data_IF_658728489802
#
_entry.id   IF_658728489802
#
_cell.length_a   1.000
_cell.length_b   1.000
_cell.length_c   1.000
_cell.angle_alpha   90.00
_cell.angle_beta   90.00
_cell.angle_gamma   90.00
#
_symmetry.space_group_name_H-M   'P 1'
#
loop_
_entity.id
_entity.type
_entity.pdbx_description
1 polymer ?
#
# COMPACT_ATOMS: atom_id res chain seq x y z
N UNK A 1 16.60 19.22 7.81
CA UNK A 1 16.14 19.31 6.49
C UNK A 1 15.07 18.06 5.75
N UNK A 2 14.12 17.66 6.28
CA UNK A 2 13.77 15.67 6.42
C UNK A 2 14.20 15.34 5.18
N UNK A 3 13.78 14.19 4.92
CA UNK A 3 14.40 13.98 3.65
C UNK A 3 12.91 13.09 3.69
N UNK A 4 11.45 14.02 3.15
CA UNK A 4 9.94 13.53 3.14
C UNK A 4 10.15 13.14 1.83
N UNK A 5 10.27 12.11 2.31
CA UNK A 5 9.13 10.50 1.36
C UNK A 5 9.41 10.57 -0.69
N UNK A 6 10.44 10.12 -0.52
CA UNK A 6 10.94 9.68 -2.16
C UNK A 6 10.03 8.12 -2.06
N UNK A 7 8.73 7.80 -1.96
CA UNK A 7 8.38 6.42 -2.33
C UNK A 7 7.59 7.11 -3.30
N UNK A 8 7.62 6.50 -4.43
CA UNK A 8 6.77 6.65 -5.84
C UNK A 8 5.78 5.53 -5.90
N UNK A 9 5.42 5.02 -4.90
CA UNK A 9 3.78 4.65 -4.80
C UNK A 9 2.47 4.83 -4.24
N UNK A 10 1.51 4.65 -4.89
CA UNK A 10 -0.12 4.80 -4.21
C UNK A 10 -0.33 5.15 -2.88
N UNK A 11 -0.50 5.68 -2.44
CA UNK A 11 -1.51 5.34 -1.18
C UNK A 11 -2.11 4.40 -1.03
N UNK A 12 -2.74 3.18 -0.13
CA UNK A 12 -3.53 2.37 -0.27
C UNK A 12 -4.89 3.23 -0.31
N UNK A 13 -5.41 3.83 0.30
CA UNK A 13 -6.35 4.78 0.13
C UNK A 13 -6.61 4.63 -1.41
N UNK A 14 -6.08 5.30 -2.16
CA UNK A 14 -5.86 5.94 -3.46
C UNK A 14 -6.28 4.66 -4.58
N UNK A 15 -5.31 3.40 -4.32
CA UNK A 15 -6.58 2.53 -4.60
C UNK A 15 -7.99 1.95 -4.99
N UNK A 16 -8.19 2.13 -2.97
CA UNK A 16 -9.24 1.18 -2.84
C UNK A 16 -10.03 1.96 -3.16
N UNK A 17 -9.99 3.97 -3.35
CA UNK A 17 -10.98 4.63 -4.00
C UNK A 17 -11.40 4.09 -5.18
N UNK A 18 -9.96 4.18 -6.14
CA UNK A 18 -9.98 4.22 -7.67
C UNK A 18 -11.05 2.41 -7.52
N UNK A 19 -11.20 1.21 -7.04
CA UNK A 19 -11.51 0.05 -6.76
C UNK A 19 -13.15 0.31 -6.59
N UNK A 20 -13.63 1.27 -5.46
CA UNK A 20 -14.62 1.91 -5.34
C UNK A 20 -15.62 2.60 -6.82
N UNK A 21 -14.60 3.44 -7.34
CA UNK A 21 -14.81 3.99 -8.34
C UNK A 21 -15.41 3.20 -9.55
N UNK A 22 -14.74 2.28 -9.84
CA UNK A 22 -14.91 1.45 -11.10
C UNK A 22 -16.31 0.51 -10.58
N UNK A 23 -16.16 -0.35 -9.35
CA UNK A 23 -17.17 -1.29 -9.05
C UNK A 23 -18.45 -0.86 -8.77
N UNK A 24 -18.28 0.29 -8.00
CA UNK A 24 -19.65 0.96 -7.29
C UNK A 24 -20.11 1.99 -8.50
N UNK A 25 -19.23 3.19 -8.62
CA UNK A 25 -19.67 3.96 -9.44
C UNK A 25 -19.77 4.10 -10.99
N UNK A 26 -19.22 2.61 -11.56
CA UNK A 26 -19.34 2.26 -12.70
C UNK A 26 -18.31 3.11 -13.81
N UNK A 27 -17.34 4.11 -13.01
CA UNK A 27 -16.67 4.73 -13.81
C UNK A 27 -15.51 3.93 -14.91
N UNK A 28 -15.61 3.91 -16.16
CA UNK A 28 -14.56 3.46 -17.05
C UNK A 28 -12.98 4.11 -16.34
N UNK A 29 -12.51 2.78 -16.41
CA UNK A 29 -10.34 2.88 -16.57
C UNK A 29 -10.03 3.92 -16.76
N UNK A 30 -10.46 4.67 -18.35
CA UNK A 30 -10.29 6.17 -18.88
C UNK A 30 -10.34 7.09 -18.16
N UNK A 31 -11.24 7.14 -17.35
CA UNK A 31 -11.67 8.33 -16.33
C UNK A 31 -11.32 8.28 -14.88
N UNK A 32 -10.61 6.85 -14.38
CA UNK A 32 -10.08 6.80 -13.22
C UNK A 32 -8.53 6.95 -13.43
N UNK A 33 -7.80 6.56 -14.94
CA UNK A 33 -6.79 7.43 -15.00
C UNK A 33 -6.40 8.73 -15.32
N UNK A 34 -7.29 9.96 -15.56
CA UNK A 34 -7.69 11.10 -15.76
C UNK A 34 -7.97 11.72 -14.07
N UNK A 35 -8.67 10.87 -13.06
CA UNK A 35 -8.97 11.06 -12.01
C UNK A 35 -8.11 11.05 -11.08
N UNK A 36 -7.43 10.17 -11.13
CA UNK A 36 -5.96 9.37 -10.39
C UNK A 36 -5.25 10.07 -10.59
N UNK A 37 -4.51 10.16 -11.75
CA UNK A 37 -3.24 10.89 -12.30
C UNK A 37 -2.19 9.64 -12.26
N UNK A 38 -2.91 8.34 -12.60
CA UNK A 38 -2.44 6.99 -12.86
C UNK A 38 -2.79 6.40 -14.15
N UNK A 39 -2.02 5.94 -14.94
CA UNK A 39 -1.47 5.33 -16.31
C UNK A 39 -2.55 3.71 -15.89
N UNK A 40 -3.11 3.46 -16.97
CA UNK A 40 -4.21 2.58 -17.26
C UNK A 40 -3.32 1.28 -16.54
N UNK A 41 -2.10 0.75 -17.35
CA UNK A 41 -1.65 0.11 -16.78
C UNK A 41 -1.83 -0.31 -14.97
N UNK A 42 -1.24 0.77 -14.21
CA UNK A 42 -1.37 0.98 -12.89
C UNK A 42 -2.94 0.27 -12.28
N UNK A 43 -3.40 1.01 -12.97
CA UNK A 43 -4.93 0.40 -12.78
C UNK A 43 -5.56 -0.71 -12.88
N UNK A 44 -5.36 -1.25 -14.16
CA UNK A 44 -5.43 -2.47 -14.57
C UNK A 44 -4.73 -3.80 -13.32
N UNK A 45 -3.88 -3.34 -13.40
CA UNK A 45 -3.11 -3.98 -11.84
C UNK A 45 -3.30 -4.20 -10.78
N UNK A 46 -4.53 -2.86 -10.48
CA UNK A 46 -4.58 -2.77 -8.99
C UNK A 46 -5.90 -3.50 -9.09
N UNK A 47 -6.85 -3.68 -10.13
CA UNK A 47 -8.38 -4.37 -10.22
C UNK A 47 -7.68 -5.75 -10.51
N UNK A 48 -6.69 -6.53 -11.37
CA UNK A 48 -6.28 -7.41 -11.59
C UNK A 48 -5.81 -8.34 -9.89
N UNK A 49 -5.42 -7.38 -9.06
CA UNK A 49 -4.67 -7.82 -8.06
C UNK A 49 -6.11 -8.31 -6.47
N UNK A 50 -6.97 -7.38 -7.12
CA UNK A 50 -8.21 -7.00 -6.35
C UNK A 50 -9.15 -8.13 -6.45
N UNK A 51 -9.46 -8.75 -8.02
CA UNK A 51 -10.09 -9.70 -8.21
C UNK A 51 -9.95 -11.12 -8.19
N UNK A 52 -8.09 -11.32 -7.88
CA UNK A 52 -7.77 -12.32 -7.21
C UNK A 52 -7.25 -12.88 -6.45
N UNK A 53 -7.49 -11.93 -5.46
CA UNK A 53 -7.45 -12.25 -3.63
C UNK A 53 -8.80 -11.52 -2.72
N UNK A 54 -9.57 -10.97 -4.04
CA UNK A 54 -10.64 -10.11 -3.11
C UNK A 54 -10.55 -8.80 -1.84
N UNK A 55 -9.26 -8.23 -2.49
CA UNK A 55 -8.81 -7.58 -0.89
C UNK A 55 -7.09 -7.09 -1.57
N UNK A 56 -6.89 -5.27 -1.23
CA UNK A 56 -6.00 -5.10 -1.52
C UNK A 56 -5.19 -5.01 -0.45
N UNK A 57 -3.74 -6.14 -0.56
CA UNK A 57 -2.84 -6.49 0.21
C UNK A 57 -1.83 -6.03 -0.50
N UNK A 58 -0.73 -4.81 0.38
CA UNK A 58 0.20 -4.50 -0.29
C UNK A 58 1.06 -6.08 0.11
N UNK A 59 1.95 -6.40 -0.35
CA UNK A 59 2.84 -7.14 -0.45
C UNK A 59 4.17 -6.42 0.95
N UNK A 60 3.97 -7.09 2.07
CA UNK A 60 4.71 -6.74 2.91
C UNK A 60 6.50 -7.30 2.85
N UNK A 61 7.33 -6.53 2.88
CA UNK A 61 8.89 -7.34 2.83
C UNK A 61 8.48 -7.77 4.11
N UNK A 62 9.32 -9.22 3.89
CA UNK A 62 9.49 -9.66 5.22
C UNK A 62 10.60 -9.01 5.59
N UNK A 63 10.28 -8.08 7.01
CA UNK A 63 11.67 -7.62 7.34
C UNK A 63 12.69 -8.41 8.36
N UNK A 64 13.31 -9.64 7.68
CA UNK A 64 14.74 -9.90 8.22
C UNK A 64 15.33 -8.94 8.90
N UNK A 65 15.02 -8.20 9.03
CA UNK A 65 15.74 -7.05 11.03
C UNK A 65 15.20 -8.05 11.70
N UNK A 66 16.16 -8.62 12.33
CA UNK A 66 16.23 -9.15 13.43
C UNK A 66 16.83 -8.04 14.33
N UNK A 67 15.52 -7.36 14.97
CA UNK A 67 15.81 -6.21 16.61
C UNK A 67 16.47 -7.05 17.17
N UNK A 68 17.35 -7.03 17.88
CA UNK A 68 18.34 -7.59 18.68
C UNK A 68 17.78 -6.83 20.12
N UNK A 69 16.34 -7.22 21.05
CA UNK A 69 16.18 -6.32 22.26
C UNK A 69 17.69 -7.23 23.08
N UNK A 70 18.15 -5.94 23.44
CA UNK A 70 19.11 -6.25 24.33
C UNK A 70 18.46 -6.52 25.85
N UNK A 71 18.10 -7.70 26.57
CA UNK A 71 17.95 -8.40 27.65
C UNK A 71 18.39 -7.00 28.96
N UNK A 72 17.82 -6.71 29.84
CA UNK A 72 18.32 -5.66 30.64
C UNK A 72 18.22 -7.20 31.67
N UNK A 73 18.86 -7.66 32.31
CA UNK A 73 19.15 -8.39 33.48
C UNK A 73 18.97 -7.45 34.59
N UNK A 74 18.32 -7.90 35.44
CA UNK A 74 17.87 -7.27 36.62
C UNK A 74 19.44 -7.61 37.49
N UNK A 75 19.36 -6.74 38.49
CA UNK A 75 20.57 -6.55 39.63
C UNK A 75 20.10 -6.17 40.80
N UNK A 76 19.35 -7.08 41.89
CA UNK A 76 18.95 -6.58 43.34
C UNK A 76 20.06 -6.53 43.88
N UNK A 77 20.25 -5.31 44.68
CA UNK A 77 21.15 -5.05 45.67
C UNK A 77 20.67 -5.02 47.12
N UNK A 78 20.75 -5.40 48.11
CA UNK A 78 20.29 -5.06 49.47
C UNK A 78 20.38 -3.83 49.93
#
# INVERSE_FOLDING_TARGET
MEAAVTTQHAHPNTVLLCLYGYYNLGYPRKELDRIYHKDLKTIDNWMHAYELTGTFQRASRSEGRSHHSEKKTGAKTT
#
